data_IF_160658674631
#
_entry.id   IF_160658674631
#
_cell.length_a   1.000
_cell.length_b   1.000
_cell.length_c   1.000
_cell.angle_alpha   90.00
_cell.angle_beta   90.00
_cell.angle_gamma   90.00
#
_symmetry.space_group_name_H-M   'P 1'
#
loop_
_entity.id
_entity.type
_entity.pdbx_description
1 polymer ?
#
# COMPACT_ATOMS: atom_id res chain seq x y z
N UNK A 1 -8.95 66.38 10.95
CA UNK A 1 -8.52 65.19 10.13
C UNK A 1 -8.76 64.03 10.84
N UNK A 2 -9.84 63.44 9.91
CA UNK A 2 -9.74 61.47 10.11
C UNK A 2 -9.03 60.89 9.17
N UNK A 3 -7.72 60.26 9.98
CA UNK A 3 -6.91 59.10 8.98
C UNK A 3 -7.80 57.82 8.91
N UNK A 4 -8.22 57.74 8.33
CA UNK A 4 -8.75 56.24 7.40
C UNK A 4 -7.44 55.04 7.59
N UNK A 5 -7.45 54.45 8.07
CA UNK A 5 -6.43 53.05 8.27
C UNK A 5 -7.36 51.75 7.61
N UNK A 6 -6.47 51.89 6.49
CA UNK A 6 -6.69 50.96 5.00
C UNK A 6 -6.20 49.41 5.71
N UNK A 7 -6.85 48.68 6.40
CA UNK A 7 -6.13 47.64 6.81
C UNK A 7 -6.36 46.23 5.01
N UNK A 8 -4.98 46.30 5.28
CA UNK A 8 -4.51 45.34 3.88
C UNK A 8 -4.74 43.53 4.72
N UNK A 9 -6.12 43.55 4.42
CA UNK A 9 -6.23 42.18 4.87
C UNK A 9 -5.48 41.03 3.94
N UNK A 10 -4.11 40.67 4.05
CA UNK A 10 -3.50 39.55 3.58
C UNK A 10 -4.53 38.36 3.01
N UNK A 11 -4.94 37.95 1.66
CA UNK A 11 -5.96 36.67 1.74
C UNK A 11 -4.89 35.47 1.73
N UNK A 12 -5.32 34.83 2.08
CA UNK A 12 -4.65 33.56 2.88
C UNK A 12 -4.34 32.85 1.50
N UNK A 13 -3.29 32.65 0.70
CA UNK A 13 -3.28 31.91 0.06
C UNK A 13 -3.72 30.53 -0.11
N UNK A 14 -4.78 29.87 -1.19
CA UNK A 14 -5.35 28.76 -1.72
C UNK A 14 -4.23 27.59 -1.18
N UNK A 15 -4.58 26.52 -0.84
CA UNK A 15 -4.31 25.68 -0.54
C UNK A 15 -3.65 24.80 -2.34
N UNK A 16 -2.62 24.75 -1.73
CA UNK A 16 -2.02 23.77 -4.09
C UNK A 16 -3.28 22.65 -3.93
N UNK A 17 -3.37 22.88 -5.23
CA UNK A 17 -4.00 21.65 -5.61
C UNK A 17 -3.42 20.25 -4.90
N UNK A 18 -4.75 19.24 -5.34
CA UNK A 18 -3.76 17.72 -4.33
C UNK A 18 -3.39 17.24 -5.41
N UNK A 19 -1.92 16.68 -5.44
CA UNK A 19 -1.40 15.86 -6.50
C UNK A 19 -1.70 14.43 -6.73
N UNK A 20 -1.92 14.45 -7.74
CA UNK A 20 -2.08 13.03 -8.00
C UNK A 20 -0.82 12.12 -8.25
N UNK A 21 -0.75 10.95 -7.64
CA UNK A 21 0.24 10.06 -7.39
C UNK A 21 -0.49 8.76 -8.94
N UNK A 22 0.06 8.89 -9.54
CA UNK A 22 -0.71 7.33 -10.80
C UNK A 22 0.52 6.65 -10.33
N UNK A 23 -0.35 5.41 -10.67
CA UNK A 23 0.36 3.80 -10.83
C UNK A 23 -0.01 3.06 -12.16
N UNK A 24 1.09 2.90 -13.29
CA UNK A 24 0.81 2.48 -14.28
C UNK A 24 1.01 0.63 -14.08
N UNK A 25 -0.29 0.36 -14.80
CA UNK A 25 -0.35 -1.75 -14.58
C UNK A 25 0.27 -2.07 -16.02
N UNK A 26 0.95 -3.02 -16.19
CA UNK A 26 0.73 -3.96 -17.40
C UNK A 26 -0.28 -4.07 -18.06
N UNK A 27 -0.01 -3.23 -19.53
CA UNK A 27 -0.99 -3.14 -20.85
C UNK A 27 -1.75 -1.69 -21.23
N UNK A 28 -0.85 -0.85 -19.88
CA UNK A 28 -1.36 0.20 -20.31
C UNK A 28 -2.57 0.88 -19.76
N UNK A 29 -2.82 0.30 -18.72
CA UNK A 29 -3.51 0.93 -18.13
C UNK A 29 -3.41 1.29 -17.03
N UNK A 30 -3.87 2.69 -15.82
CA UNK A 30 -3.75 3.31 -14.67
C UNK A 30 -4.67 3.93 -14.14
N UNK A 31 -4.11 4.03 -12.48
CA UNK A 31 -5.06 3.95 -11.72
C UNK A 31 -4.16 5.26 -11.01
N UNK A 32 -5.15 6.22 -9.86
CA UNK A 32 -4.32 6.91 -9.52
C UNK A 32 -4.86 7.33 -7.97
N UNK A 33 -3.77 7.96 -7.44
CA UNK A 33 -4.79 8.79 -5.43
C UNK A 33 -4.53 10.11 -5.59
N UNK A 34 -5.07 10.52 -5.09
CA UNK A 34 -4.87 12.07 -4.40
C UNK A 34 -4.05 11.90 -2.65
N UNK A 35 -3.78 11.49 -2.34
CA UNK A 35 -2.80 11.28 -1.16
C UNK A 35 -1.49 10.51 -1.16
N UNK A 36 -0.87 11.61 -0.55
CA UNK A 36 0.46 11.47 -1.01
C UNK A 36 0.97 10.65 0.26
N UNK A 37 1.81 9.25 0.46
CA UNK A 37 2.03 8.63 1.46
C UNK A 37 3.14 9.69 2.18
N UNK A 38 3.60 9.59 3.02
CA UNK A 38 4.67 9.99 3.85
C UNK A 38 5.69 9.23 3.68
N UNK A 39 6.66 10.67 3.77
CA UNK A 39 8.34 10.01 3.29
C UNK A 39 8.39 9.28 1.66
N UNK A 40 7.14 9.36 0.79
CA UNK A 40 7.68 9.01 -0.38
C UNK A 40 9.03 9.88 -1.02
N UNK A 41 9.40 9.28 -1.92
CA UNK A 41 10.86 9.65 -2.59
C UNK A 41 10.07 10.72 -3.71
N UNK A 42 10.82 11.62 -3.83
CA UNK A 42 10.63 12.77 -4.79
C UNK A 42 10.67 11.76 -5.80
N UNK A 43 9.27 12.06 -6.77
CA UNK A 43 9.29 11.81 -8.56
C UNK A 43 8.98 12.75 -8.76
N UNK A 44 9.64 13.22 -10.38
CA UNK A 44 9.25 14.55 -10.91
C UNK A 44 7.38 14.03 -11.50
N UNK A 45 7.72 12.77 -12.37
CA UNK A 45 6.59 12.79 -13.06
C UNK A 45 5.24 12.35 -11.81
N UNK A 46 5.54 12.08 -10.77
CA UNK A 46 4.38 11.34 -9.97
C UNK A 46 3.37 10.22 -10.40
N UNK A 47 4.60 9.51 -11.30
CA UNK A 47 4.23 8.59 -11.59
C UNK A 47 4.81 7.30 -11.59
N UNK A 48 4.43 6.15 -11.29
CA UNK A 48 5.17 4.85 -10.60
C UNK A 48 4.88 3.78 -11.47
N UNK A 49 5.67 2.58 -11.89
CA UNK A 49 5.44 1.49 -12.56
C UNK A 49 5.64 0.49 -11.73
N UNK A 50 5.31 -1.00 -11.96
CA UNK A 50 5.32 -2.24 -10.98
C UNK A 50 6.46 -2.39 -12.01
N UNK A 51 7.95 -2.88 -11.69
CA UNK A 51 9.21 -3.50 -12.26
C UNK A 51 8.62 -4.81 -12.59
N UNK A 52 7.66 -5.36 -12.53
CA UNK A 52 7.32 -6.95 -12.32
C UNK A 52 5.76 -6.77 -12.61
N UNK A 53 4.83 -6.74 -13.80
CA UNK A 53 3.82 -6.77 -13.78
C UNK A 53 2.87 -7.78 -13.97
N UNK A 54 3.43 -8.93 -13.58
CA UNK A 54 2.65 -9.87 -13.15
C UNK A 54 2.38 -9.87 -11.92
N UNK A 55 3.34 -9.00 -10.61
CA UNK A 55 2.98 -9.02 -9.08
C UNK A 55 2.60 -7.86 -8.60
N UNK A 56 1.30 -7.35 -8.11
CA UNK A 56 0.97 -6.43 -7.43
C UNK A 56 1.76 -5.85 -6.18
N UNK A 57 2.52 -6.97 -5.60
CA UNK A 57 3.52 -6.64 -4.71
C UNK A 57 4.86 -5.98 -5.01
N UNK A 58 5.27 -6.06 -5.98
CA UNK A 58 6.21 -5.55 -6.93
C UNK A 58 6.56 -4.44 -6.68
N UNK A 59 8.10 -4.20 -6.54
CA UNK A 59 8.96 -2.73 -6.31
C UNK A 59 8.07 -2.28 -7.15
N UNK A 60 7.92 -1.31 -7.08
CA UNK A 60 7.44 0.01 -8.24
C UNK A 60 8.58 1.18 -8.25
N UNK A 61 9.03 1.89 -9.63
CA UNK A 61 9.91 2.50 -9.91
C UNK A 61 9.16 4.18 -10.47
N UNK A 62 9.92 5.16 -10.28
CA UNK A 62 9.17 6.17 -10.38
C UNK A 62 9.73 6.32 -12.26
N UNK A 63 8.92 6.87 -12.97
CA UNK A 63 9.39 6.90 -14.45
C UNK A 63 9.73 7.56 -15.07
N UNK A 64 10.61 8.69 -14.38
CA UNK A 64 11.03 10.04 -14.76
C UNK A 64 12.57 9.84 -14.02
N UNK A 65 12.39 8.39 -13.17
CA UNK A 65 14.19 8.17 -12.64
C UNK A 65 13.94 6.93 -11.75
N UNK A 66 13.86 5.78 -12.99
CA UNK A 66 14.05 4.41 -12.68
C UNK A 66 14.94 3.76 -11.67
N UNK A 67 15.96 4.79 -11.28
CA UNK A 67 16.61 4.57 -10.11
C UNK A 67 15.82 5.02 -8.68
N UNK A 68 14.91 5.43 -8.92
CA UNK A 68 14.01 5.61 -7.77
C UNK A 68 13.17 4.61 -7.49
N UNK A 69 13.33 4.03 -6.31
CA UNK A 69 12.85 2.36 -5.98
C UNK A 69 11.71 2.59 -5.11
N UNK A 70 10.66 2.43 -4.77
CA UNK A 70 9.61 2.00 -3.45
C UNK A 70 9.87 0.59 -3.33
N UNK A 71 9.26 -0.04 -2.26
CA UNK A 71 9.70 -1.68 -2.36
C UNK A 71 7.30 -1.63 -2.36
N UNK A 72 6.70 -0.98 -2.52
CA UNK A 72 5.52 -1.30 -2.68
C UNK A 72 4.81 -0.15 -3.03
N UNK A 73 3.96 -0.30 -4.10
CA UNK A 73 3.20 1.28 -4.72
C UNK A 73 2.59 1.95 -4.12
N UNK A 74 2.27 3.65 -4.09
CA UNK A 74 1.63 4.41 -3.48
C UNK A 74 -0.16 4.62 -2.86
N UNK A 75 -0.53 2.94 -3.55
CA UNK A 75 -1.52 3.34 -2.82
C UNK A 75 -1.89 2.15 -1.83
N UNK A 76 -0.45 1.56 -1.08
CA UNK A 76 -0.59 0.60 -0.27
C UNK A 76 0.03 0.89 0.74
N UNK A 77 1.23 1.95 0.77
CA UNK A 77 1.92 2.50 1.80
C UNK A 77 1.79 4.01 2.25
N UNK A 78 1.23 3.79 3.80
CA UNK A 78 0.57 5.19 3.97
C UNK A 78 2.42 5.68 4.64
N UNK A 79 3.61 5.36 4.89
CA UNK A 79 4.58 5.43 5.31
C UNK A 79 5.82 5.16 4.88
N UNK A 80 6.63 5.90 4.00
CA UNK A 80 7.62 5.12 3.62
C UNK A 80 9.04 5.21 4.37
N UNK A 81 10.17 4.19 4.37
CA UNK A 81 11.10 4.73 5.39
C UNK A 81 12.22 5.18 4.71
N UNK A 82 12.70 6.07 6.23
CA UNK A 82 13.71 7.10 5.18
C UNK A 82 15.07 6.78 5.01
N UNK A 83 15.38 5.24 4.94
CA UNK A 83 16.57 4.61 4.49
C UNK A 83 15.92 3.92 3.50
N UNK A 84 17.23 3.23 2.47
CA UNK A 84 17.07 2.22 1.22
C UNK A 84 17.32 1.01 1.70
N UNK A 85 17.15 -0.16 1.31
CA UNK A 85 17.58 -1.40 1.42
C UNK A 85 17.89 -1.49 -0.12
N UNK A 86 19.41 -2.21 0.09
CA UNK A 86 20.04 -2.89 -1.48
C UNK A 86 19.08 -1.41 -2.42
N UNK A 87 18.99 -0.33 -2.53
CA UNK A 87 18.72 0.82 -3.31
C UNK A 87 17.31 1.16 -3.33
N UNK A 88 16.42 0.18 -2.46
CA UNK A 88 14.74 0.15 -2.89
C UNK A 88 14.40 0.73 -1.09
N UNK A 89 13.64 1.88 -1.14
CA UNK A 89 12.65 2.64 -0.32
C UNK A 89 11.69 1.72 0.53
N UNK A 90 11.83 0.97 1.43
CA UNK A 90 10.46 0.01 1.87
C UNK A 90 9.75 1.30 2.67
N UNK A 91 8.40 -0.23 2.65
CA UNK A 91 7.57 0.48 3.76
C UNK A 91 7.42 0.61 5.33
N UNK A 92 7.56 1.13 6.08
CA UNK A 92 7.33 1.26 7.00
C UNK A 92 6.19 1.34 7.64
N UNK A 93 5.09 1.86 6.95
CA UNK A 93 3.71 1.73 7.42
C UNK A 93 2.59 1.45 6.24
N UNK A 94 1.57 0.58 6.47
CA UNK A 94 0.65 0.13 5.35
C UNK A 94 -1.01 0.87 6.02
N UNK A 95 -0.94 1.33 4.82
CA UNK A 95 -2.39 1.18 4.94
C UNK A 95 -3.17 0.59 5.19
N UNK A 96 -4.38 0.93 6.08
CA UNK A 96 -5.45 -0.21 6.38
C UNK A 96 -6.14 -1.13 5.39
N UNK A 97 -7.03 -0.24 4.37
CA UNK A 97 -7.38 -0.89 3.23
C UNK A 97 -7.57 0.28 2.12
N UNK A 98 -8.09 -0.33 1.03
CA UNK A 98 -8.50 0.37 -0.37
C UNK A 98 -10.23 0.35 -0.72
N UNK A 99 -10.87 1.22 -1.35
CA UNK A 99 -11.68 1.25 -2.63
C UNK A 99 -11.67 2.02 -3.54
N UNK A 100 -12.21 2.25 -4.42
CA UNK A 100 -12.28 3.21 -5.80
C UNK A 100 -13.20 4.36 -5.11
N UNK A 101 -12.80 5.40 -5.59
CA UNK A 101 -13.66 6.59 -5.24
C UNK A 101 -15.06 6.21 -6.37
N UNK A 102 -16.54 6.62 -5.16
CA UNK A 102 -17.86 6.92 -6.01
C UNK A 102 -17.32 7.53 -7.41
N UNK A 103 -18.07 6.52 -8.12
CA UNK A 103 -18.26 6.90 -9.86
C UNK A 103 -16.99 7.42 -10.62
N UNK A 104 -15.61 6.46 -9.70
CA UNK A 104 -14.42 6.81 -10.53
C UNK A 104 -13.40 5.79 -10.26
N UNK A 105 -13.88 4.53 -10.95
CA UNK A 105 -12.83 3.32 -11.33
C UNK A 105 -11.76 3.74 -11.11
N UNK A 106 -11.00 4.96 -11.39
CA UNK A 106 -9.59 4.71 -11.37
C UNK A 106 -8.81 5.81 -10.38
N UNK A 107 -9.69 6.17 -9.87
CA UNK A 107 -9.31 7.38 -8.54
C UNK A 107 -9.43 5.80 -7.29
N UNK A 108 -8.02 5.37 -6.69
CA UNK A 108 -7.56 4.66 -5.54
C UNK A 108 -8.08 5.54 -4.24
N UNK A 109 -8.95 4.83 -3.29
CA UNK A 109 -8.82 5.86 -1.92
C UNK A 109 -8.39 4.87 -1.12
N UNK A 110 -7.21 4.83 -0.55
CA UNK A 110 -6.36 4.26 0.57
C UNK A 110 -6.63 4.51 1.94
N UNK A 111 -6.89 4.20 2.72
CA UNK A 111 -7.51 4.78 3.97
C UNK A 111 -6.15 3.94 5.54
N UNK A 112 -6.08 4.80 6.41
CA UNK A 112 -4.86 4.88 7.27
C UNK A 112 -5.47 3.83 8.26
N UNK A 113 -6.74 3.91 8.92
CA UNK A 113 -7.67 2.68 9.63
C UNK A 113 -8.56 2.98 9.21
N UNK A 114 -9.49 2.02 9.60
CA UNK A 114 -10.89 1.34 10.18
C UNK A 114 -11.65 2.12 10.48
N UNK A 115 -11.29 3.22 11.17
CA UNK A 115 -11.82 4.57 11.85
C UNK A 115 -12.01 5.22 10.49
N UNK A 116 -10.92 5.66 9.88
CA UNK A 116 -11.10 6.75 8.81
C UNK A 116 -12.02 6.07 7.88
N UNK A 117 -11.98 4.79 7.63
CA UNK A 117 -12.62 4.83 6.36
C UNK A 117 -14.14 4.35 6.81
N UNK A 118 -15.16 4.42 7.78
CA UNK A 118 -16.00 4.69 8.58
C UNK A 118 -16.46 5.98 8.50
N UNK A 119 -15.59 6.77 8.50
CA UNK A 119 -16.00 8.20 8.84
C UNK A 119 -16.28 9.14 7.85
N UNK A 120 -15.65 8.28 6.77
CA UNK A 120 -15.57 8.50 5.08
C UNK A 120 -17.12 7.64 4.26
N UNK A 121 -17.82 7.13 5.17
CA UNK A 121 -19.58 6.47 5.25
C UNK A 121 -18.76 5.64 3.54
N UNK A 122 -17.61 4.88 3.92
CA UNK A 122 -17.44 3.91 2.34
C UNK A 122 -18.39 2.37 2.78
N UNK A 123 -19.00 2.28 1.56
CA UNK A 123 -20.40 1.32 1.16
C UNK A 123 -19.15 -0.08 1.54
N UNK A 124 -18.04 0.19 1.13
CA UNK A 124 -17.41 -1.49 0.43
C UNK A 124 -16.16 -1.46 -0.08
N UNK A 125 -15.17 -1.77 1.21
CA UNK A 125 -13.91 -1.42 0.46
C UNK A 125 -13.27 -3.09 -0.35
N UNK A 126 -12.18 -2.78 -1.16
CA UNK A 126 -11.99 -3.55 -2.52
C UNK A 126 -10.92 -4.52 -2.16
N UNK A 127 -9.81 -4.43 -0.53
CA UNK A 127 -9.06 -5.00 -0.33
C UNK A 127 -8.37 -4.08 0.85
N UNK A 128 -7.73 -5.13 1.85
CA UNK A 128 -6.55 -4.76 2.83
C UNK A 128 -5.39 -5.13 2.58
N UNK A 129 -4.58 -4.56 3.65
CA UNK A 129 -3.15 -4.44 3.20
C UNK A 129 -2.46 -4.92 4.91
N UNK A 130 -1.44 -5.47 4.85
CA UNK A 130 -0.98 -6.24 5.65
C UNK A 130 0.40 -6.11 5.91
N UNK A 131 1.22 -5.62 7.39
CA UNK A 131 3.07 -5.47 7.06
C UNK A 131 3.51 -6.65 6.36
N UNK A 132 4.39 -6.58 5.87
CA UNK A 132 5.30 -8.06 5.25
C UNK A 132 6.64 -7.30 4.82
N UNK A 133 7.77 -8.27 5.43
CA UNK A 133 9.54 -8.31 5.21
C UNK A 133 9.63 -9.27 4.28
N UNK A 134 10.36 -8.78 3.15
CA UNK A 134 10.87 -9.84 2.43
C UNK A 134 12.04 -10.33 2.46
N UNK A 135 12.47 -11.26 2.53
CA UNK A 135 13.93 -11.42 3.10
C UNK A 135 14.99 -11.85 1.80
N UNK A 136 14.64 -12.64 0.72
CA UNK A 136 15.50 -11.60 -0.14
C UNK A 136 16.06 -10.64 -0.90
N UNK A 137 15.24 -9.98 -0.64
CA UNK A 137 15.39 -8.32 -0.58
C UNK A 137 16.45 -7.59 0.42
N UNK A 138 16.46 -8.14 1.41
CA UNK A 138 17.35 -8.33 2.82
C UNK A 138 16.27 -7.28 3.35
N UNK A 139 15.73 -8.39 4.02
CA UNK A 139 14.55 -8.06 4.71
C UNK A 139 14.03 -6.48 4.61
N UNK A 140 13.65 -6.19 3.42
CA UNK A 140 13.00 -5.65 2.68
C UNK A 140 11.33 -5.01 3.55
N UNK A 141 10.88 -4.00 4.20
CA UNK A 141 9.84 -4.13 4.30
C UNK A 141 8.66 -3.44 3.40
N UNK A 142 7.87 -4.18 3.34
CA UNK A 142 6.51 -3.94 2.09
C UNK A 142 5.08 -4.27 2.76
N UNK A 143 3.78 -3.92 1.84
CA UNK A 143 2.65 -4.16 2.31
C UNK A 143 1.65 -5.43 1.16
N UNK A 144 1.50 -6.46 2.00
CA UNK A 144 0.79 -7.88 1.17
C UNK A 144 -0.70 -6.99 0.78
N UNK A 145 -1.01 -7.67 -0.07
CA UNK A 145 -2.38 -7.65 -0.36
C UNK A 145 -3.32 -8.36 -0.15
N UNK A 146 -4.43 -8.39 0.58
CA UNK A 146 -5.73 -9.60 0.84
C UNK A 146 -6.95 -8.83 0.50
N UNK A 147 -8.08 -9.96 0.25
CA UNK A 147 -9.39 -9.69 0.58
C UNK A 147 -9.65 -9.53 1.66
N UNK A 148 -9.30 -10.87 3.00
CA UNK A 148 -9.65 -10.89 4.06
C UNK A 148 -9.19 -9.85 4.82
N UNK A 149 -10.05 -9.53 5.59
CA UNK A 149 -9.53 -8.28 6.86
C UNK A 149 -9.19 -9.23 8.10
N UNK A 150 -9.79 -10.01 7.69
CA UNK A 150 -9.17 -10.84 9.40
C UNK A 150 -7.71 -10.96 9.30
N UNK A 151 -6.56 -10.99 8.23
CA UNK A 151 -5.86 -11.60 8.41
C UNK A 151 -4.80 -10.89 9.10
N UNK A 152 -5.16 -9.25 9.36
CA UNK A 152 -4.78 -8.15 10.02
C UNK A 152 -4.46 -8.24 11.67
N UNK A 153 -5.57 -9.36 11.90
CA UNK A 153 -6.18 -10.15 13.10
C UNK A 153 -4.97 -11.09 13.65
N UNK A 154 -5.26 -11.95 12.40
CA UNK A 154 -3.94 -12.97 12.77
C UNK A 154 -2.85 -12.83 12.67
N UNK A 155 -2.09 -12.04 11.68
CA UNK A 155 -1.00 -11.65 12.18
C UNK A 155 -0.77 -10.16 11.97
N UNK A 156 0.59 -9.88 12.98
CA UNK A 156 0.73 -8.56 13.24
C UNK A 156 1.78 -7.74 12.09
N UNK A 157 2.39 -9.36 11.27
CA UNK A 157 3.24 -8.97 10.30
C UNK A 157 3.55 -10.48 9.57
N UNK A 158 3.61 -10.11 7.94
CA UNK A 158 3.82 -11.45 7.17
C UNK A 158 5.58 -11.64 6.91
N UNK A 159 6.15 -12.41 7.40
CA UNK A 159 7.65 -12.75 7.34
C UNK A 159 7.46 -13.51 5.46
N UNK A 160 8.08 -12.83 4.56
CA UNK A 160 7.71 -13.60 3.19
C UNK A 160 9.31 -13.78 2.59
N UNK A 161 9.41 -14.69 2.38
CA UNK A 161 10.96 -15.62 1.50
C UNK A 161 10.86 -14.22 0.35
N UNK A 162 10.31 -14.73 -0.58
CA UNK A 162 10.61 -13.98 -1.78
C UNK A 162 9.49 -12.97 -2.17
N UNK A 163 9.07 -12.45 -3.15
CA UNK A 163 7.78 -12.10 -4.27
C UNK A 163 8.07 -12.68 -5.28
N UNK A 164 6.96 -13.11 -5.62
CA UNK A 164 6.74 -14.65 -6.84
C UNK A 164 5.37 -14.28 -6.64
N UNK A 165 4.70 -14.30 -8.61
CA UNK A 165 3.91 -14.45 -8.41
C UNK A 165 2.58 -16.21 -8.10
N UNK A 166 3.92 -17.01 -7.87
CA UNK A 166 3.35 -18.30 -8.08
C UNK A 166 3.24 -18.95 -6.90
N UNK A 167 3.67 -17.98 -5.45
CA UNK A 167 3.58 -17.71 -4.17
C UNK A 167 4.85 -18.44 -3.76
N UNK A 168 5.75 -17.91 -2.59
CA UNK A 168 6.83 -18.15 -1.72
C UNK A 168 5.98 -18.67 -0.17
N UNK A 169 7.23 -19.31 0.59
CA UNK A 169 7.31 -19.33 1.98
C UNK A 169 6.71 -18.68 3.20
N UNK A 170 6.16 -18.74 3.54
CA UNK A 170 5.86 -17.53 4.53
C UNK A 170 5.44 -17.67 5.96
N UNK A 171 5.35 -16.60 6.92
CA UNK A 171 5.26 -16.90 7.71
C UNK A 171 3.94 -15.87 8.26
N UNK A 172 3.38 -16.15 9.02
CA UNK A 172 2.24 -15.10 10.02
C UNK A 172 3.07 -14.86 11.14
N UNK A 173 3.77 -13.53 11.69
CA UNK A 173 4.13 -13.43 12.85
C UNK A 173 2.80 -12.44 13.69
N UNK A 174 2.99 -13.00 14.64
CA UNK A 174 1.97 -12.49 16.19
C UNK A 174 2.87 -12.42 17.49
N UNK A 175 3.09 -11.33 17.64
CA UNK A 175 4.05 -10.98 18.62
C UNK A 175 5.11 -11.43 18.84
N UNK A 176 5.71 -12.12 17.86
CA UNK A 176 6.87 -12.47 17.86
C UNK A 176 6.74 -13.90 17.23
N UNK A 177 5.86 -14.58 17.26
CA UNK A 177 5.65 -16.03 17.34
C UNK A 177 5.43 -16.35 15.61
N UNK A 178 6.22 -16.82 15.51
CA UNK A 178 6.15 -17.32 13.57
C UNK A 178 5.00 -18.38 13.84
N UNK A 179 4.11 -18.52 12.78
CA UNK A 179 2.91 -19.57 12.48
C UNK A 179 3.42 -19.38 11.04
N UNK A 180 3.64 -20.88 10.17
CA UNK A 180 3.41 -21.02 9.11
C UNK A 180 2.33 -21.09 8.04
N UNK A 181 2.68 -19.83 6.98
CA UNK A 181 1.18 -20.79 5.87
C UNK A 181 0.92 -22.01 5.63
N UNK A 182 0.15 -22.55 5.25
CA UNK A 182 -0.40 -23.87 4.90
C UNK A 182 0.05 -24.10 3.58
N UNK A 183 0.16 -23.33 2.78
CA UNK A 183 0.71 -23.15 1.36
C UNK A 183 1.27 -21.54 1.01
N UNK A 184 2.33 -21.87 0.13
CA UNK A 184 2.68 -20.64 -0.12
C UNK A 184 1.96 -19.29 -0.67
N UNK A 185 2.18 -18.02 0.10
CA UNK A 185 1.40 -17.28 -0.15
C UNK A 185 1.49 -16.19 -1.80
N UNK A 186 0.37 -16.31 -2.17
CA UNK A 186 0.95 -15.87 -3.45
C UNK A 186 1.08 -14.32 -3.90
N UNK A 187 0.95 -13.81 -4.85
CA UNK A 187 0.71 -11.82 -4.60
C UNK A 187 -0.85 -11.87 -4.87
N UNK A 188 -1.25 -11.22 -4.68
CA UNK A 188 -2.66 -10.54 -4.71
C UNK A 188 -3.75 -12.13 -4.43
N UNK A 189 -3.04 -12.99 -3.06
CA UNK A 189 -4.12 -14.06 -3.25
C UNK A 189 -5.49 -13.31 -2.43
N UNK A 190 -6.39 -14.57 -3.40
CA UNK A 190 -7.60 -13.85 -3.80
C UNK A 190 -8.72 -14.59 -2.79
N UNK A 191 -7.48 -14.74 -1.50
CA UNK A 191 -8.60 -14.94 -0.37
C UNK A 191 -9.74 -14.96 0.46
N UNK A 192 -10.49 -15.25 0.64
CA UNK A 192 -12.28 -14.92 1.50
C UNK A 192 -11.87 -14.96 2.65
N UNK A 193 -11.17 -16.16 2.98
CA UNK A 193 -10.67 -16.17 4.37
C UNK A 193 -9.17 -16.81 4.80
N UNK A 194 -8.74 -16.16 6.03
CA UNK A 194 -7.94 -17.06 6.03
C UNK A 194 -8.19 -17.74 7.89
N UNK A 195 -7.53 -18.83 8.44
CA UNK A 195 -7.51 -19.02 9.90
C UNK A 195 -6.55 -20.03 9.84
N UNK A 196 -6.44 -20.38 11.23
CA UNK A 196 -5.75 -21.08 11.81
C UNK A 196 -6.50 -22.72 11.79
N UNK A 197 -5.44 -23.55 11.20
CA UNK A 197 -5.90 -25.20 11.30
C UNK A 197 -4.49 -25.35 11.23
N UNK A 198 -4.71 -26.43 12.34
CA UNK A 198 -3.17 -28.00 12.80
C UNK A 198 -2.26 -26.90 12.91
N UNK A 199 -2.35 -25.98 13.45
CA UNK A 199 -0.94 -25.22 13.44
C UNK A 199 -0.19 -23.91 12.13
N UNK A 200 -1.22 -24.12 11.31
CA UNK A 200 -0.90 -23.57 9.84
C UNK A 200 -2.13 -22.09 10.29
N UNK A 201 -1.72 -21.44 9.02
CA UNK A 201 -2.40 -20.30 8.53
C UNK A 201 -3.17 -21.23 6.96
N UNK A 202 -3.98 -21.29 7.17
CA UNK A 202 -4.81 -21.51 5.58
C UNK A 202 -5.66 -20.42 4.94
N UNK A 203 -5.44 -20.43 3.84
CA UNK A 203 -6.54 -19.41 3.29
C UNK A 203 -7.60 -20.68 2.85
N UNK A 204 -8.48 -19.99 2.41
CA UNK A 204 -9.94 -20.65 2.53
C UNK A 204 -10.59 -19.59 1.28
N UNK A 205 -10.52 -20.16 -0.12
CA UNK A 205 -11.65 -19.58 -1.51
C UNK A 205 -12.89 -19.96 -0.99
N UNK A 206 -14.11 -18.84 -0.84
CA UNK A 206 -15.42 -19.37 -1.44
C UNK A 206 -15.37 -19.47 -3.02
N UNK A 207 -16.11 -20.28 -3.33
CA UNK A 207 -16.21 -20.31 -4.46
C UNK A 207 -17.75 -19.60 -4.98
#
# INVERSE_FOLDING_TARGET
>A
MRFALAQYGAAAAAPPAPVSNYVLFGGGSSEFTLRTPGGLPSCPSNTWYFNDPATYDSISSCTSKSSTQISVNVFRCAQYSATATKGVVGCAKCYYAWNYAAGNPKQVQPWASAIEAKAARVSALEGYFVPQTIRDKGSMQSCFLTNDPSLASLCDSIDRSAIDPRGSQSWCVKQGVKTPFGYPLQDNDGCSKYAKYQGKIYCYKWG
#
